data_IF_608299380402
#
_entry.id   IF_608299380402
#
_cell.length_a   1.000
_cell.length_b   1.000
_cell.length_c   1.000
_cell.angle_alpha   90.00
_cell.angle_beta   90.00
_cell.angle_gamma   90.00
#
_symmetry.space_group_name_H-M   'P 1'
#
loop_
_entity.id
_entity.type
_entity.pdbx_description
1 polymer ?
#
# COMPACT_ATOMS: atom_id res chain seq x y z
N UNK A 1 -19.81 4.95 0.12
CA UNK A 1 -18.30 4.93 0.98
C UNK A 1 -17.11 4.57 0.64
N UNK A 2 -16.02 5.34 0.46
CA UNK A 2 -14.89 5.05 -0.30
C UNK A 2 -14.34 3.59 0.23
N UNK A 3 -13.68 2.66 -0.79
CA UNK A 3 -13.19 1.19 -0.77
C UNK A 3 -12.14 1.04 0.32
N UNK A 4 -11.40 2.30 0.29
CA UNK A 4 -10.70 2.57 1.48
C UNK A 4 -10.78 2.49 3.02
N UNK A 5 -12.00 2.72 3.06
CA UNK A 5 -12.57 2.67 4.56
C UNK A 5 -12.88 1.38 4.94
N UNK A 6 -13.30 0.86 4.14
CA UNK A 6 -13.54 -1.23 4.47
C UNK A 6 -12.11 -1.65 4.44
N UNK A 7 -11.71 -1.36 3.49
CA UNK A 7 -10.49 -1.69 3.68
C UNK A 7 -9.10 -1.94 4.68
N UNK A 8 -9.35 -0.33 5.65
CA UNK A 8 -8.98 0.12 6.49
C UNK A 8 -9.33 -0.56 7.96
N UNK A 9 -10.86 -1.04 7.84
CA UNK A 9 -11.23 -1.59 9.03
C UNK A 9 -10.95 -3.18 8.79
N UNK A 10 -10.49 -3.75 7.95
CA UNK A 10 -10.42 -5.43 7.74
C UNK A 10 -8.54 -5.26 8.22
N UNK A 11 -7.77 -4.19 7.63
CA UNK A 11 -6.19 -4.44 8.13
C UNK A 11 -6.04 -4.31 9.83
N UNK A 12 -5.00 -5.71 9.76
CA UNK A 12 -4.93 -5.44 11.31
C UNK A 12 -4.34 -4.17 11.71
N UNK A 13 -4.38 -3.67 12.90
CA UNK A 13 -3.85 -2.58 13.54
C UNK A 13 -2.11 -2.44 13.36
N UNK A 14 -1.43 -3.17 13.51
CA UNK A 14 0.19 -3.49 13.06
C UNK A 14 0.32 -2.77 11.88
N UNK A 15 -0.55 -3.06 10.52
CA UNK A 15 -0.16 -2.53 9.07
C UNK A 15 -1.08 -1.36 9.34
N UNK A 16 -2.09 -1.03 10.05
CA UNK A 16 -2.69 0.24 9.78
C UNK A 16 -1.83 1.65 9.89
N UNK A 17 -1.19 1.21 10.89
CA UNK A 17 -0.26 2.68 11.41
C UNK A 17 0.84 2.76 10.55
N UNK A 18 1.68 1.46 10.06
CA UNK A 18 2.47 1.39 8.82
C UNK A 18 2.79 1.01 7.48
N UNK A 19 1.96 2.22 6.66
CA UNK A 19 1.94 1.83 5.22
C UNK A 19 3.69 1.01 5.10
N UNK A 20 4.83 1.20 5.11
CA UNK A 20 5.77 0.73 4.69
C UNK A 20 6.02 -0.30 5.30
N UNK A 21 5.40 -1.47 6.15
CA UNK A 21 5.43 -2.46 6.85
C UNK A 21 6.20 -3.80 5.25
N UNK A 22 6.91 -4.35 5.45
CA UNK A 22 7.07 -5.55 4.26
C UNK A 22 5.75 -6.10 4.08
N UNK A 23 5.11 -6.48 4.89
CA UNK A 23 3.44 -7.29 4.48
C UNK A 23 2.55 -6.73 4.34
N UNK A 24 2.70 -5.42 4.32
CA UNK A 24 1.52 -4.24 4.13
C UNK A 24 0.68 -4.21 3.17
N UNK A 25 1.39 -4.04 1.73
CA UNK A 25 1.20 -4.20 0.40
C UNK A 25 0.55 -5.76 0.07
N UNK A 26 0.89 -6.63 0.61
CA UNK A 26 0.62 -8.16 0.55
C UNK A 26 -0.82 -8.20 1.15
N UNK A 27 -1.16 -7.75 2.28
CA UNK A 27 -2.23 -8.19 3.11
C UNK A 27 -3.65 -7.17 2.17
N UNK A 28 -3.08 -6.05 2.30
CA UNK A 28 -3.29 -4.87 1.15
C UNK A 28 -4.69 -5.66 0.33
N UNK A 29 -3.96 -6.39 -0.68
CA UNK A 29 -3.97 -7.09 -2.08
C UNK A 29 -4.83 -7.78 -1.64
N UNK A 30 -4.61 -8.96 -0.61
CA UNK A 30 -5.12 -9.55 -0.40
C UNK A 30 -6.84 -9.66 0.18
N UNK A 31 -6.75 -8.49 1.49
CA UNK A 31 -8.24 -7.86 1.82
C UNK A 31 -9.22 -7.66 0.74
N UNK A 32 -8.13 -6.90 -0.67
CA UNK A 32 -9.38 -6.08 -1.71
C UNK A 32 -9.66 -7.34 -2.65
N UNK A 33 -8.88 -8.51 -2.91
CA UNK A 33 -9.51 -10.40 -3.32
C UNK A 33 -10.82 -10.30 -3.39
N UNK A 34 -9.83 -10.56 -1.25
CA UNK A 34 -11.09 -11.17 -0.78
C UNK A 34 -12.57 -10.51 -0.94
N UNK A 35 -12.80 -9.34 -0.71
CA UNK A 35 -13.85 -8.44 -0.59
C UNK A 35 -14.27 -8.35 -2.13
N UNK A 36 -13.88 -8.17 -3.21
CA UNK A 36 -13.61 -8.05 -4.96
C UNK A 36 -14.79 -9.57 -5.07
N UNK A 37 -13.99 -11.05 -4.30
CA UNK A 37 -14.13 -12.51 -4.67
C UNK A 37 -16.03 -12.20 -3.66
N UNK A 38 -16.23 -11.75 -2.54
CA UNK A 38 -17.16 -11.89 -1.70
C UNK A 38 -18.81 -11.08 -2.39
N UNK A 39 -18.24 -10.14 -3.29
CA UNK A 39 -19.43 -9.39 -4.51
C UNK A 39 -19.40 -10.37 -5.47
N UNK A 40 -18.47 -10.88 -6.45
CA UNK A 40 -18.05 -11.81 -7.55
C UNK A 40 -18.15 -12.83 -7.81
N UNK A 41 -18.04 -13.85 -7.02
CA UNK A 41 -18.74 -15.26 -6.63
C UNK A 41 -20.11 -15.04 -6.42
N UNK A 42 -20.89 -14.65 -5.55
CA UNK A 42 -22.26 -14.90 -5.97
C UNK A 42 -23.13 -14.39 -6.87
N UNK A 43 -22.52 -13.30 -7.90
CA UNK A 43 -22.84 -12.57 -9.26
C UNK A 43 -22.65 -13.65 -10.15
N UNK A 44 -21.86 -14.17 -10.08
CA UNK A 44 -21.29 -15.50 -11.11
C UNK A 44 -22.28 -16.48 -10.63
N UNK A 45 -22.68 -16.80 -9.55
CA UNK A 45 -23.47 -17.40 -9.24
C UNK A 45 -25.02 -17.92 -9.60
N UNK A 46 -25.10 -16.59 -9.50
CA UNK A 46 -26.69 -16.08 -9.78
C UNK A 46 -26.97 -16.30 -11.35
N UNK A 47 -25.93 -15.56 -11.58
CA UNK A 47 -25.68 -16.00 -13.74
C UNK A 47 -25.88 -16.90 -13.80
N UNK A 48 -24.74 -18.07 -13.30
CA UNK A 48 -24.92 -19.59 -13.45
C UNK A 48 -26.23 -19.80 -13.40
N UNK A 49 -26.92 -19.65 -12.39
CA UNK A 49 -28.08 -20.28 -11.29
C UNK A 49 -29.31 -19.79 -12.90
N UNK A 50 -29.49 -18.38 -13.44
CA UNK A 50 -30.19 -18.38 -14.14
C UNK A 50 -30.04 -18.73 -15.80
N UNK A 51 -28.89 -19.90 -15.63
CA UNK A 51 -28.80 -20.89 -16.91
C UNK A 51 -28.93 -22.43 -16.22
N UNK A 52 -29.24 -22.38 -15.24
CA UNK A 52 -29.85 -24.07 -14.33
C UNK A 52 -28.59 -24.39 -13.82
N UNK A 53 -27.34 -23.96 -14.17
CA UNK A 53 -26.51 -24.76 -13.21
C UNK A 53 -26.45 -24.32 -11.72
N UNK A 54 -26.70 -24.90 -10.60
CA UNK A 54 -26.70 -25.08 -9.43
C UNK A 54 -25.59 -25.22 -8.75
N UNK A 55 -24.27 -24.49 -8.88
CA UNK A 55 -22.59 -24.65 -8.19
C UNK A 55 -22.89 -23.68 -7.22
N UNK A 56 -23.19 -24.48 -6.43
CA UNK A 56 -23.14 -24.27 -4.47
C UNK A 56 -21.71 -23.60 -3.86
N UNK A 57 -20.81 -24.33 -4.73
CA UNK A 57 -19.31 -24.01 -4.56
C UNK A 57 -18.79 -22.71 -4.62
N UNK A 58 -19.63 -21.44 -5.26
CA UNK A 58 -19.22 -20.81 -6.19
C UNK A 58 -19.65 -19.74 -4.43
N UNK A 59 -20.98 -19.96 -4.30
CA UNK A 59 -21.13 -19.34 -3.07
C UNK A 59 -20.59 -19.44 -1.45
N UNK A 60 -20.24 -20.86 -1.24
CA UNK A 60 -19.49 -21.01 -0.18
C UNK A 60 -18.09 -20.53 -0.08
N UNK A 61 -17.71 -20.37 -1.40
CA UNK A 61 -16.51 -19.73 -1.51
C UNK A 61 -16.20 -18.40 -1.38
N UNK A 62 -17.39 -17.58 -1.75
CA UNK A 62 -17.22 -16.19 -1.24
C UNK A 62 -17.83 -16.01 0.28
N UNK A 63 -18.52 -17.22 0.72
CA UNK A 63 -18.74 -17.21 2.63
C UNK A 63 -17.42 -17.47 3.35
N UNK A 64 -15.97 -18.56 2.86
CA UNK A 64 -15.48 -18.24 3.12
C UNK A 64 -14.55 -17.18 2.75
N UNK A 65 -14.15 -16.49 1.80
CA UNK A 65 -13.77 -15.22 1.38
C UNK A 65 -13.69 -14.02 2.71
N UNK A 66 -15.38 -14.28 3.15
CA UNK A 66 -15.68 -13.20 4.60
C UNK A 66 -15.12 -13.78 5.85
N UNK A 67 -15.56 -15.06 6.02
CA UNK A 67 -14.64 -15.80 7.12
C UNK A 67 -13.02 -14.99 7.21
N UNK A 68 -12.18 -14.90 6.10
CA UNK A 68 -10.67 -15.00 5.99
C UNK A 68 -10.41 -13.86 6.49
N UNK A 69 -11.64 -12.55 6.08
CA UNK A 69 -11.11 -11.32 6.38
C UNK A 69 -11.28 -10.98 8.14
N UNK A 70 -12.21 -11.74 8.45
CA UNK A 70 -12.47 -11.61 10.14
C UNK A 70 -10.78 -11.99 10.77
N UNK A 71 -10.08 -13.28 10.18
CA UNK A 71 -9.11 -13.66 10.88
C UNK A 71 -8.24 -12.58 10.48
N UNK A 72 -7.91 -12.61 9.31
CA UNK A 72 -6.74 -11.33 8.85
C UNK A 72 -7.31 -10.32 9.90
N UNK A 73 -8.24 -9.68 10.16
CA UNK A 73 -8.10 -8.37 11.36
C UNK A 73 -7.90 -9.01 12.61
N UNK A 74 -7.71 -10.10 12.81
CA UNK A 74 -7.07 -10.85 14.29
C UNK A 74 -5.52 -11.03 13.79
N UNK A 75 -5.14 -10.35 13.19
CA UNK A 75 -3.71 -10.85 12.57
C UNK A 75 -3.23 -12.28 12.08
N UNK A 76 -4.21 -13.18 11.78
CA UNK A 76 -3.75 -14.16 11.49
C UNK A 76 -4.07 -14.17 10.04
N UNK A 77 -2.98 -14.42 9.78
CA UNK A 77 -2.78 -14.27 8.16
C UNK A 77 -2.55 -15.68 7.59
N UNK A 78 -1.14 -16.12 7.61
CA UNK A 78 -1.05 -16.99 6.75
C UNK A 78 -2.01 -18.93 7.02
N UNK A 79 -2.06 -18.75 8.50
CA UNK A 79 -2.71 -20.07 8.47
C UNK A 79 -4.43 -20.16 7.57
N UNK A 80 -5.34 -18.55 7.79
CA UNK A 80 -6.50 -18.44 7.07
C UNK A 80 -6.20 -18.42 5.29
N UNK A 81 -5.00 -18.04 4.70
CA UNK A 81 -4.71 -18.21 3.24
C UNK A 81 -4.68 -19.97 2.96
N UNK A 82 -3.55 -20.66 3.87
CA UNK A 82 -3.51 -21.76 3.65
C UNK A 82 -5.01 -22.46 3.64
N UNK A 83 -5.70 -22.87 4.77
CA UNK A 83 -6.62 -23.42 5.08
C UNK A 83 -7.84 -22.75 4.42
N UNK A 84 -8.04 -21.64 3.79
CA UNK A 84 -8.93 -21.37 2.44
C UNK A 84 -8.39 -22.17 1.18
N UNK A 85 -7.31 -22.17 0.59
CA UNK A 85 -6.65 -22.93 -0.39
C UNK A 85 -6.98 -24.52 -0.37
N UNK A 86 -6.70 -25.07 0.83
CA UNK A 86 -7.57 -26.44 0.95
C UNK A 86 -8.92 -26.76 0.86
N UNK A 87 -10.04 -25.42 1.62
CA UNK A 87 -10.93 -25.51 1.76
C UNK A 87 -11.66 -25.58 0.26
N UNK A 88 -10.71 -24.84 -0.40
CA UNK A 88 -11.31 -24.42 -2.05
C UNK A 88 -11.09 -25.68 -2.97
N UNK A 89 -9.98 -26.55 -2.41
CA UNK A 89 -9.83 -28.10 -3.70
C UNK A 89 -11.30 -29.06 -2.79
N UNK A 90 -11.20 -28.85 -1.44
CA UNK A 90 -12.42 -29.68 -1.59
C UNK A 90 -13.70 -29.65 -1.38
N UNK A 91 -14.01 -28.26 -1.63
CA UNK A 91 -15.47 -27.97 -2.22
C UNK A 91 -15.16 -27.89 -3.56
N UNK A 92 -13.99 -27.60 -4.31
CA UNK A 92 -14.64 -27.75 -5.83
C UNK A 92 -14.30 -29.23 -6.74
N UNK A 93 -13.35 -30.19 -5.78
CA UNK A 93 -13.50 -31.26 -5.86
C UNK A 93 -14.83 -32.64 -6.11
N UNK A 94 -15.97 -32.19 -5.45
CA UNK A 94 -16.71 -33.12 -6.15
C UNK A 94 -17.57 -32.07 -7.07
N UNK A 95 -17.56 -31.15 -7.59
CA UNK A 95 -18.65 -30.69 -8.52
C UNK A 95 -17.35 -30.79 -10.24
N UNK A 96 -16.35 -30.88 -9.51
CA UNK A 96 -15.32 -31.03 -11.00
C UNK A 96 -15.68 -32.59 -11.49
N UNK A 97 -15.59 -33.66 -10.17
CA UNK A 97 -15.25 -35.27 -10.17
C UNK A 97 -17.03 -35.77 -11.06
N UNK A 98 -17.85 -35.22 -10.64
CA UNK A 98 -19.51 -35.22 -10.95
C UNK A 98 -20.05 -34.62 -12.29
N UNK A 99 -19.23 -33.43 -13.34
CA UNK A 99 -19.58 -33.10 -14.16
C UNK A 99 -18.72 -33.36 -15.60
N UNK A 100 -17.90 -34.45 -15.54
CA UNK A 100 -16.90 -35.30 -16.40
C UNK A 100 -15.60 -35.33 -16.13
N UNK A 101 -15.05 -35.32 -14.64
CA UNK A 101 -14.21 -35.61 -14.35
C UNK A 101 -13.00 -34.44 -14.96
N UNK A 102 -12.31 -35.21 -15.80
CA UNK A 102 -10.65 -34.70 -15.99
C UNK A 102 -11.37 -33.91 -17.78
N UNK A 103 -12.60 -34.14 -18.40
CA UNK A 103 -13.31 -33.76 -19.47
C UNK A 103 -13.91 -32.40 -18.96
N UNK A 104 -14.39 -32.38 -18.05
CA UNK A 104 -14.87 -31.48 -17.26
C UNK A 104 -14.83 -30.09 -17.84
N UNK A 105 -15.57 -28.76 -18.35
CA UNK A 105 -15.54 -27.59 -18.23
C UNK A 105 -14.99 -26.71 -17.18
N UNK A 106 -15.48 -27.24 -15.97
CA UNK A 106 -15.19 -26.99 -14.65
C UNK A 106 -13.79 -26.87 -13.66
N UNK A 107 -12.80 -27.46 -14.79
CA UNK A 107 -11.63 -27.32 -14.78
C UNK A 107 -11.05 -26.21 -15.04
N UNK A 108 -11.31 -25.23 -15.32
CA UNK A 108 -11.25 -23.99 -15.51
C UNK A 108 -11.63 -23.34 -14.35
N UNK A 109 -11.90 -23.68 -13.22
CA UNK A 109 -11.75 -22.89 -11.79
C UNK A 109 -10.71 -23.60 -11.46
N UNK A 110 -9.70 -24.54 -11.75
CA UNK A 110 -8.51 -24.86 -10.92
C UNK A 110 -7.31 -23.85 -11.68
N UNK A 111 -7.11 -23.23 -13.10
CA UNK A 111 -6.86 -22.61 -13.48
C UNK A 111 -7.02 -21.24 -13.02
N UNK A 112 -8.27 -20.76 -12.94
CA UNK A 112 -8.59 -18.89 -12.12
C UNK A 112 -7.72 -19.36 -10.60
N UNK A 113 -7.89 -20.50 -9.80
CA UNK A 113 -7.97 -21.03 -8.23
C UNK A 113 -5.87 -20.98 -8.63
N UNK A 114 -5.11 -21.24 -9.44
CA UNK A 114 -3.79 -21.10 -9.78
C UNK A 114 -3.43 -19.67 -10.24
N UNK A 115 -3.77 -18.81 -11.01
CA UNK A 115 -3.77 -17.60 -10.86
C UNK A 115 -4.07 -16.73 -9.83
N UNK A 116 -5.04 -17.35 -8.97
CA UNK A 116 -5.54 -16.30 -7.65
C UNK A 116 -4.28 -17.11 -6.46
N UNK A 117 -3.90 -17.94 -6.46
CA UNK A 117 -2.50 -18.45 -5.83
C UNK A 117 -1.34 -17.63 -5.78
N UNK A 118 -1.41 -17.51 -7.12
CA UNK A 118 0.03 -16.50 -7.57
C UNK A 118 0.20 -15.11 -7.23
N UNK A 119 -1.30 -14.42 -7.52
CA UNK A 119 -1.32 -13.00 -6.55
C UNK A 119 -1.16 -12.46 -5.66
N UNK A 120 -1.43 -14.05 -4.30
CA UNK A 120 -1.28 -13.63 -3.07
C UNK A 120 0.38 -13.70 -2.94
N UNK A 121 1.35 -14.79 -2.63
CA UNK A 121 2.70 -14.45 -3.07
C UNK A 121 3.55 -16.03 -4.13
N UNK A 122 4.45 -15.49 -4.93
CA UNK A 122 4.70 -16.30 -5.56
C UNK A 122 5.38 -17.85 -5.33
N UNK A 123 5.99 -18.15 -3.74
CA UNK A 123 5.95 -19.50 -3.06
C UNK A 123 4.46 -19.94 -3.19
N UNK A 124 3.59 -19.29 -2.46
CA UNK A 124 2.64 -20.16 -2.17
C UNK A 124 1.77 -20.57 -3.71
N UNK A 125 2.02 -19.50 -4.79
CA UNK A 125 1.47 -20.23 -6.18
C UNK A 125 2.55 -21.48 -6.74
N UNK A 126 3.85 -21.55 -6.41
CA UNK A 126 4.44 -22.36 -6.78
C UNK A 126 4.10 -23.96 -5.92
N UNK A 127 3.72 -23.84 -4.94
CA UNK A 127 3.02 -25.11 -4.13
C UNK A 127 1.44 -25.27 -4.36
N UNK A 128 0.30 -24.32 -4.60
CA UNK A 128 -0.64 -24.40 -5.47
C UNK A 128 -0.28 -25.23 -7.06
N UNK A 129 0.37 -25.02 -7.84
CA UNK A 129 0.55 -25.21 -8.93
C UNK A 129 0.93 -27.15 -8.95
N UNK A 130 1.77 -27.42 -7.85
CA UNK A 130 1.76 -29.01 -7.54
C UNK A 130 0.59 -29.40 -7.02
N UNK A 131 0.29 -28.83 -6.19
CA UNK A 131 -1.20 -29.17 -5.71
C UNK A 131 -2.29 -29.24 -6.81
N UNK A 132 -2.61 -28.32 -8.09
CA UNK A 132 -3.26 -27.97 -9.15
C UNK A 132 -3.57 -29.62 -9.78
N UNK A 133 -2.20 -29.75 -9.91
CA UNK A 133 -1.71 -31.24 -10.83
C UNK A 133 -1.83 -32.54 -9.96
N UNK A 134 -1.77 -32.67 -8.92
CA UNK A 134 -1.79 -33.68 -7.93
C UNK A 134 -3.41 -33.83 -8.32
N UNK A 135 -4.43 -32.62 -7.50
CA UNK A 135 -5.40 -32.53 -8.30
C UNK A 135 -6.39 -33.63 -9.40
N UNK A 136 -5.40 -33.15 -10.52
CA UNK A 136 -5.59 -33.30 -11.92
C UNK A 136 -5.20 -34.87 -11.89
N UNK A 137 -4.35 -35.19 -11.62
CA UNK A 137 -4.05 -37.05 -11.33
C UNK A 137 -5.41 -37.97 -10.32
N UNK A 138 -5.58 -37.11 -9.29
CA UNK A 138 -6.72 -37.88 -8.39
C UNK A 138 -8.11 -37.94 -9.12
N UNK A 139 -7.89 -36.40 -10.37
CA UNK A 139 -9.51 -36.91 -11.02
C UNK A 139 -9.32 -37.29 -12.47
N UNK A 140 -7.85 -37.78 -12.92
CA UNK A 140 -7.58 -39.10 -13.94
C UNK A 140 -7.56 -40.10 -13.11
N UNK A 141 -7.48 -40.34 -12.33
CA UNK A 141 -7.93 -41.25 -11.84
C UNK A 141 -9.24 -41.70 -11.71
N UNK A 142 -9.88 -41.28 -11.11
CA UNK A 142 -11.41 -41.24 -11.08
C UNK A 142 -11.83 -41.12 -12.06
N UNK A 143 -11.77 -40.95 -13.24
CA UNK A 143 -12.71 -40.66 -14.27
C UNK A 143 -12.55 -41.52 -14.91
N UNK A 144 -14.07 -42.13 -15.55
CA UNK A 144 -14.62 -43.47 -16.25
C UNK A 144 -13.97 -43.22 -17.51
N UNK A 145 -13.37 -44.10 -17.88
CA UNK A 145 -12.78 -44.37 -19.62
C UNK A 145 -13.67 -44.52 -20.28
N UNK A 146 -14.98 -44.99 -20.21
CA UNK A 146 -16.13 -45.03 -21.63
C UNK A 146 -17.03 -44.17 -21.25
N UNK A 147 -16.67 -42.64 -21.99
CA UNK A 147 -17.10 -41.40 -22.25
C UNK A 147 -17.70 -41.45 -23.46
N UNK A 148 -18.62 -41.37 -24.16
CA UNK A 148 -18.56 -40.63 -25.84
C UNK A 148 -18.31 -38.98 -25.69
N UNK A 149 -17.14 -39.20 -26.15
CA UNK A 149 -16.62 -38.18 -26.54
C UNK A 149 -16.31 -38.02 -27.74
N UNK A 150 -16.05 -36.30 -28.40
CA UNK A 150 -15.86 -36.13 -30.00
C UNK A 150 -14.21 -36.59 -29.96
N UNK A 151 -13.95 -36.95 -31.19
CA UNK A 151 -12.45 -37.40 -31.63
C UNK A 151 -11.70 -36.27 -31.31
N UNK A 152 -12.02 -35.23 -31.52
CA UNK A 152 -11.50 -33.87 -30.95
C UNK A 152 -10.70 -34.10 -29.44
N UNK A 153 -11.29 -34.36 -28.61
CA UNK A 153 -11.22 -34.49 -27.31
C UNK A 153 -10.25 -35.37 -27.09
N UNK A 154 -9.71 -36.31 -27.60
CA UNK A 154 -9.01 -37.35 -27.68
C UNK A 154 -8.99 -37.92 -26.26
N UNK A 155 -8.22 -38.82 -25.87
CA UNK A 155 -8.01 -39.74 -24.94
C UNK A 155 -7.94 -39.12 -23.64
N UNK A 156 -8.55 -40.06 -22.67
CA UNK A 156 -8.03 -39.78 -20.93
C UNK A 156 -6.79 -39.09 -20.54
N UNK A 157 -5.64 -40.20 -21.41
CA UNK A 157 -4.38 -39.33 -20.98
C UNK A 157 -3.84 -38.31 -21.64
N UNK A 158 -4.29 -38.23 -23.09
CA UNK A 158 -3.98 -36.80 -22.95
C UNK A 158 -4.35 -35.83 -22.91
N UNK A 159 -5.85 -35.51 -22.22
CA UNK A 159 -6.66 -35.26 -21.37
C UNK A 159 -5.79 -34.45 -20.66
N UNK A 160 -5.32 -35.19 -19.86
CA UNK A 160 -4.41 -35.35 -18.34
C UNK A 160 -3.40 -34.47 -18.80
N UNK A 161 -2.57 -35.19 -19.92
CA UNK A 161 -1.29 -34.11 -20.31
C UNK A 161 -1.36 -32.63 -20.87
N UNK A 162 -2.20 -32.27 -21.74
CA UNK A 162 -2.48 -31.01 -21.64
C UNK A 162 -3.07 -29.91 -20.86
N UNK A 163 -3.85 -30.59 -20.28
CA UNK A 163 -4.51 -29.87 -18.65
C UNK A 163 -3.18 -29.85 -17.65
N UNK A 164 -2.02 -30.81 -17.23
CA UNK A 164 -1.10 -30.80 -16.73
C UNK A 164 0.12 -29.79 -17.12
N UNK A 165 0.45 -29.74 -18.59
CA UNK A 165 1.11 -28.90 -19.54
C UNK A 165 0.59 -27.61 -19.09
N UNK A 166 -0.43 -26.97 -19.69
CA UNK A 166 -1.30 -26.41 -19.27
C UNK A 166 -0.80 -25.34 -17.99
N UNK A 167 -1.31 -26.24 -17.23
CA UNK A 167 -0.65 -25.76 -15.40
C UNK A 167 0.21 -25.46 -15.17
N UNK A 168 1.29 -26.24 -15.63
CA UNK A 168 2.76 -26.21 -15.33
C UNK A 168 3.06 -24.68 -15.98
N UNK A 169 3.31 -24.78 -17.51
CA UNK A 169 2.84 -23.77 -18.42
C UNK A 169 2.97 -21.82 -17.60
N UNK A 170 1.42 -22.24 -17.37
CA UNK A 170 0.93 -21.07 -16.73
C UNK A 170 1.22 -21.10 -15.22
N UNK A 171 1.45 -21.89 -14.41
CA UNK A 171 2.62 -21.53 -13.15
C UNK A 171 4.27 -21.15 -13.31
N UNK A 172 4.46 -21.46 -14.60
CA UNK A 172 6.12 -20.93 -14.75
C UNK A 172 5.77 -19.30 -15.18
N UNK A 173 4.82 -19.28 -15.85
CA UNK A 173 4.61 -17.94 -16.38
C UNK A 173 4.37 -17.00 -15.18
N UNK A 174 3.86 -17.44 -14.65
CA UNK A 174 2.87 -16.38 -13.53
C UNK A 174 4.40 -16.32 -12.49
N UNK A 175 5.05 -17.15 -12.04
CA UNK A 175 6.33 -17.39 -11.22
C UNK A 175 7.26 -16.02 -11.93
N UNK A 176 7.22 -16.13 -13.07
CA UNK A 176 8.43 -15.34 -13.89
C UNK A 176 8.10 -13.94 -13.42
N UNK A 177 6.76 -14.24 -14.14
CA UNK A 177 6.30 -12.58 -13.99
C UNK A 177 5.99 -11.56 -12.46
N UNK A 178 5.54 -12.57 -11.62
CA UNK A 178 5.40 -11.98 -10.31
C UNK A 178 6.97 -11.71 -9.46
N UNK A 179 7.95 -12.69 -9.79
CA UNK A 179 9.42 -12.52 -9.53
C UNK A 179 9.56 -11.02 -9.98
N UNK A 180 9.23 -10.67 -11.41
CA UNK A 180 9.90 -9.53 -11.91
C UNK A 180 9.04 -8.10 -10.92
N UNK A 181 8.26 -8.01 -10.74
CA UNK A 181 7.10 -7.08 -9.97
C UNK A 181 7.97 -7.09 -8.57
N UNK A 182 7.94 -7.82 -8.12
CA UNK A 182 8.25 -8.14 -6.81
C UNK A 182 9.60 -7.23 -6.75
N UNK A 183 10.71 -7.58 -7.83
CA UNK A 183 12.16 -6.77 -7.99
C UNK A 183 11.68 -5.42 -8.21
N UNK A 184 10.52 -4.64 -9.08
CA UNK A 184 10.47 -3.51 -9.54
C UNK A 184 9.69 -3.00 -8.42
N UNK A 185 9.28 -3.74 -7.36
CA UNK A 185 8.46 -2.90 -6.29
C UNK A 185 9.55 -2.43 -5.21
N UNK A 186 10.16 -3.18 -5.08
CA UNK A 186 11.86 -3.25 -4.16
C UNK A 186 12.86 -2.36 -4.66
N UNK A 187 12.51 -2.19 -5.94
CA UNK A 187 13.56 -0.82 -6.65
C UNK A 187 12.73 0.56 -6.06
N UNK A 188 11.30 0.37 -6.29
CA UNK A 188 10.45 1.31 -6.16
C UNK A 188 10.42 2.16 -5.05
N UNK A 189 10.20 1.16 -4.20
CA UNK A 189 10.43 1.01 -2.70
C UNK A 189 11.63 1.94 -2.15
N UNK A 190 13.09 1.60 -2.50
CA UNK A 190 14.11 1.95 -2.57
C UNK A 190 14.25 3.28 -2.55
N UNK A 191 13.50 3.86 -4.08
CA UNK A 191 13.71 4.88 -4.89
C UNK A 191 12.67 5.90 -4.08
N UNK A 192 11.46 5.52 -2.94
CA UNK A 192 10.78 6.76 -2.47
C UNK A 192 11.71 6.61 -1.04
N UNK A 193 12.39 5.95 -0.58
CA UNK A 193 12.90 5.80 0.79
C UNK A 193 14.37 7.13 0.88
N UNK A 194 14.69 6.61 -0.79
CA UNK A 194 16.01 7.63 -0.98
C UNK A 194 15.56 9.19 -1.30
N UNK A 195 14.45 9.30 -1.47
CA UNK A 195 13.84 10.57 -1.86
C UNK A 195 13.07 11.24 -0.79
N UNK A 196 12.60 10.59 0.44
CA UNK A 196 12.34 10.97 1.80
C UNK A 196 14.06 11.62 2.40
N UNK A 197 14.99 10.23 2.44
CA UNK A 197 15.82 10.96 2.79
C UNK A 197 17.10 11.90 2.77
N UNK A 198 16.62 12.16 0.95
CA UNK A 198 17.38 13.66 0.82
C UNK A 198 16.48 14.67 0.78
N UNK A 199 14.98 14.96 0.46
CA UNK A 199 14.42 16.06 1.16
C UNK A 199 14.45 16.28 2.57
N UNK A 200 14.47 15.23 3.39
CA UNK A 200 14.63 15.26 4.97
C UNK A 200 16.38 16.42 5.03
N UNK A 201 17.19 15.77 4.35
CA UNK A 201 18.47 17.15 4.21
C UNK A 201 18.17 17.74 3.94
N UNK A 202 17.84 18.11 2.76
CA UNK A 202 17.64 19.28 2.24
C UNK A 202 16.47 21.00 3.18
N UNK A 203 15.81 19.92 3.67
CA UNK A 203 14.99 20.60 4.59
C UNK A 203 16.00 21.37 5.66
N UNK A 204 16.96 19.92 6.11
CA UNK A 204 17.48 20.63 7.45
C UNK A 204 18.51 21.60 7.04
N UNK A 205 19.23 21.68 5.67
CA UNK A 205 20.02 22.58 5.54
C UNK A 205 19.08 23.85 5.49
N UNK A 206 17.69 24.09 4.56
CA UNK A 206 16.88 25.39 4.59
C UNK A 206 16.61 25.94 6.01
N UNK A 207 16.66 24.64 6.60
CA UNK A 207 16.46 25.37 8.51
C UNK A 207 17.66 25.99 9.14
N UNK A 208 18.35 25.31 8.93
CA UNK A 208 19.99 26.32 9.08
C UNK A 208 19.96 27.39 8.29
N UNK A 209 19.89 27.40 7.14
CA UNK A 209 20.24 28.93 6.81
C UNK A 209 18.95 29.86 6.88
N UNK A 210 18.25 29.33 6.74
CA UNK A 210 17.06 30.40 7.54
C UNK A 210 17.49 30.32 9.18
N UNK A 211 17.83 29.97 9.60
CA UNK A 211 18.61 30.66 11.03
C UNK A 211 19.59 31.24 11.41
N UNK A 212 20.54 30.68 10.17
CA UNK A 212 21.80 32.08 9.96
C UNK A 212 21.46 33.23 9.28
N UNK A 213 20.52 32.93 8.23
CA UNK A 213 19.83 34.28 8.09
C UNK A 213 19.12 35.78 8.80
N UNK A 214 18.59 34.38 9.96
CA UNK A 214 17.69 35.15 10.89
C UNK A 214 18.45 35.71 12.05
N UNK A 215 19.56 35.37 12.62
CA UNK A 215 20.88 35.79 13.55
C UNK A 215 21.73 36.52 12.90
N UNK A 216 21.84 36.49 11.39
CA UNK A 216 22.80 37.74 10.80
C UNK A 216 21.54 39.15 10.93
N UNK A 217 20.71 38.94 10.35
CA UNK A 217 19.67 40.41 10.25
C UNK A 217 19.60 40.32 11.89
N UNK A 218 18.95 39.48 12.64
CA UNK A 218 19.22 40.21 14.09
C UNK A 218 20.66 40.93 14.86
N UNK A 219 21.83 41.09 14.15
CA UNK A 219 23.09 41.27 14.54
C UNK A 219 23.13 42.97 13.76
N UNK A 220 22.80 42.79 12.47
CA UNK A 220 22.72 43.70 11.42
C UNK A 220 21.45 44.85 12.17
N UNK A 221 20.28 44.46 12.45
CA UNK A 221 18.90 44.95 12.78
C UNK A 221 19.67 46.04 14.01
N UNK A 222 20.54 45.00 14.85
CA UNK A 222 21.37 45.67 16.70
C UNK A 222 22.05 46.53 15.91
N UNK A 223 23.04 46.47 15.25
CA UNK A 223 24.01 47.11 14.51
C UNK A 223 23.35 48.79 13.77
N UNK A 224 22.75 48.29 12.91
CA UNK A 224 22.08 49.27 12.25
C UNK A 224 21.15 50.65 13.61
N UNK A 225 20.45 49.73 13.64
CA UNK A 225 19.31 50.88 14.71
C UNK A 225 20.53 51.41 16.42
N UNK A 226 21.36 50.49 16.54
CA UNK A 226 22.46 51.28 17.53
C UNK A 226 23.08 52.38 16.91
N UNK A 227 23.76 52.18 15.28
CA UNK A 227 24.54 53.36 15.37
C UNK A 227 23.45 54.39 14.74
N UNK A 228 22.10 54.21 14.10
CA UNK A 228 20.97 55.33 13.79
C UNK A 228 21.00 56.12 15.38
N UNK A 229 20.67 55.35 16.34
CA UNK A 229 19.95 55.96 17.73
C UNK A 229 21.70 56.89 18.40
N UNK A 230 22.70 56.80 18.24
CA UNK A 230 23.37 56.76 18.55
C UNK A 230 23.97 58.27 17.69
N UNK A 231 23.81 57.94 16.16
CA UNK A 231 23.73 59.66 15.37
C UNK A 231 22.56 60.45 15.99
N UNK A 232 21.46 60.38 16.32
CA UNK A 232 20.38 60.73 16.45
C UNK A 232 20.30 61.55 18.48
N UNK A 233 21.16 60.99 18.76
CA UNK A 233 21.39 61.07 20.42
C UNK A 233 22.26 62.33 20.39
N UNK A 234 23.63 62.11 19.54
CA UNK A 234 24.73 62.86 18.95
C UNK A 234 24.08 64.53 18.17
N UNK A 235 22.98 64.35 17.69
CA UNK A 235 22.88 65.34 17.26
C UNK A 235 22.20 66.28 17.79
N UNK A 236 20.98 65.74 18.53
CA UNK A 236 20.06 66.13 19.42
C UNK A 236 21.09 66.90 20.53
N UNK A 237 22.53 66.17 21.16
CA UNK A 237 23.40 67.13 21.96
C UNK A 237 23.65 68.06 21.52
N UNK A 238 24.10 67.63 19.89
CA UNK A 238 24.80 69.50 19.26
C UNK A 238 23.60 70.19 19.68
N UNK A 239 22.57 70.29 19.47
CA UNK A 239 21.29 70.99 19.28
C UNK A 239 21.26 71.37 20.76
N UNK A 240 20.95 70.89 21.84
CA UNK A 240 20.76 71.21 22.86
C UNK A 240 22.13 72.08 23.26
N UNK A 241 23.21 72.39 23.05
CA UNK A 241 24.28 72.60 23.01
C UNK A 241 24.41 74.69 21.86
N UNK A 242 23.53 74.29 21.56
CA UNK A 242 23.25 75.78 21.02
C UNK A 242 21.78 76.34 21.24
N UNK A 243 21.07 75.86 21.64
CA UNK A 243 20.10 76.12 22.57
C UNK A 243 20.15 76.94 23.72
N UNK A 244 19.51 77.98 23.84
CA UNK A 244 19.98 79.12 25.30
C UNK A 244 19.21 78.63 26.33
N UNK A 245 18.85 77.98 27.65
CA UNK A 245 18.10 78.45 28.58
C UNK A 245 16.99 79.06 28.76
N UNK A 246 15.46 78.56 28.36
CA UNK A 246 14.63 79.35 27.82
C UNK A 246 14.56 79.40 26.44
N UNK A 247 14.75 78.40 25.40
CA UNK A 247 14.02 78.60 23.90
C UNK A 247 13.08 76.83 23.98
N UNK A 248 11.92 77.34 23.80
CA UNK A 248 11.03 76.40 23.56
C UNK A 248 11.05 75.05 23.12
N UNK A 249 12.03 74.92 22.10
CA UNK A 249 12.59 73.59 21.63
C UNK A 249 13.65 72.98 22.40
N UNK A 250 14.20 73.31 23.79
CA UNK A 250 14.87 72.86 24.69
C UNK A 250 14.49 71.37 25.95
N UNK A 251 12.96 71.39 26.07
CA UNK A 251 12.29 70.29 26.37
C UNK A 251 12.53 69.62 25.33
N UNK A 252 11.94 69.24 24.36
CA UNK A 252 12.11 68.24 23.09
C UNK A 252 13.39 67.93 23.15
N UNK A 253 14.13 68.49 22.53
CA UNK A 253 15.51 68.17 22.71
C UNK A 253 15.94 66.78 23.62
N UNK A 254 15.88 67.21 24.62
CA UNK A 254 15.87 66.33 25.80
C UNK A 254 15.26 64.97 26.05
N UNK A 255 14.01 65.45 25.14
CA UNK A 255 13.25 63.90 25.33
C UNK A 255 13.85 63.04 24.37
N UNK A 256 14.42 63.53 23.37
CA UNK A 256 14.75 62.47 21.98
C UNK A 256 16.66 62.00 23.03
N UNK A 257 16.56 63.18 23.85
CA UNK A 257 17.98 62.04 24.12
C UNK A 257 17.62 61.10 25.16
N UNK A 258 16.58 61.23 25.97
CA UNK A 258 16.24 60.75 27.09
C UNK A 258 16.01 58.78 26.54
N UNK A 259 14.81 59.32 25.18
CA UNK A 259 14.02 58.12 24.71
C UNK A 259 15.17 57.32 23.87
N UNK A 260 15.86 58.28 23.47
CA UNK A 260 17.28 57.34 22.52
C UNK A 260 17.73 56.67 23.27
N UNK A 261 18.40 56.73 24.19
CA UNK A 261 19.37 56.70 25.08
C UNK A 261 18.28 55.10 26.12
N UNK A 262 17.40 54.99 26.33
CA UNK A 262 16.09 54.24 26.83
C UNK A 262 15.78 53.15 25.81
N UNK A 263 15.60 53.38 24.89
CA UNK A 263 15.65 52.41 23.51
C UNK A 263 16.85 51.62 23.43
N UNK A 264 18.21 52.47 23.52
CA UNK A 264 19.21 51.92 23.43
C UNK A 264 19.78 51.06 24.24
N UNK A 265 19.35 51.21 25.56
CA UNK A 265 19.61 50.21 26.91
C UNK A 265 18.55 49.09 27.03
N UNK A 266 17.42 49.38 26.49
CA UNK A 266 16.41 48.34 25.89
C UNK A 266 16.52 47.50 25.08
N UNK A 267 17.20 47.80 24.15
CA UNK A 267 17.42 46.61 22.88
C UNK A 267 19.08 45.72 23.24
N UNK A 268 19.77 45.79 24.43
CA UNK A 268 20.59 44.92 25.09
C UNK A 268 20.05 43.77 25.84
#
# INVERSE_FOLDING_TARGET
MKLKAVLNWFLPDKLKNDPLHVEYDHVYTLLSACISAIIVLPLVYLVLLYYGYNIKALAYNGLMCLCVLFLIRKGIIKISMFLMGMITYAIYYPYIANSGGIYSSMIGFLYVYLVAAYWGHPKTGAYFTVLNILMLYMLYINTPMNINLPVTAGGKLSTFSIHAAGMTILGSLLWLVQKRQDVAREESKQLQNYQIEFLDKEIARRTEQLNNMRQSLATDFHDETGNLLSAITRQAGLLKLHLKPGDHAFPMVDSIIRNSNELYASGR
#
